data_IF_906655152833
#
_entry.id   IF_906655152833
#
_cell.length_a   1.000
_cell.length_b   1.000
_cell.length_c   1.000
_cell.angle_alpha   90.00
_cell.angle_beta   90.00
_cell.angle_gamma   90.00
#
_symmetry.space_group_name_H-M   'P 1'
#
loop_
_entity.id
_entity.type
_entity.pdbx_description
1 polymer ?
#
# COMPACT_ATOMS: atom_id res chain seq x y z
N UNK A 1 -19.68 -10.00 7.56
CA UNK A 1 -17.91 -9.67 7.81
C UNK A 1 -18.52 -8.12 6.72
N UNK A 2 -17.56 -7.60 6.95
CA UNK A 2 -17.93 -6.25 6.41
C UNK A 2 -16.39 -6.19 5.71
N UNK A 3 -16.33 -6.49 4.35
CA UNK A 3 -15.66 -6.70 3.12
C UNK A 3 -14.60 -5.25 3.40
N UNK A 4 -15.45 -4.08 3.56
CA UNK A 4 -14.31 -3.35 3.94
C UNK A 4 -13.82 -2.74 4.97
N UNK A 5 -14.10 -3.15 6.37
CA UNK A 5 -13.33 -3.08 7.57
C UNK A 5 -12.21 -3.97 7.43
N UNK A 6 -12.12 -5.00 6.67
CA UNK A 6 -11.27 -6.31 6.94
C UNK A 6 -9.63 -5.72 5.68
N UNK A 7 -10.11 -4.97 4.56
CA UNK A 7 -8.78 -4.11 4.05
C UNK A 7 -8.71 -3.55 4.78
N UNK A 8 -9.40 -2.23 5.46
CA UNK A 8 -8.72 -1.06 6.29
C UNK A 8 -7.54 -1.98 7.37
N UNK A 9 -8.08 -3.22 7.99
CA UNK A 9 -6.80 -3.56 9.08
C UNK A 9 -6.65 -4.84 8.89
N UNK A 10 -6.49 -5.19 7.69
CA UNK A 10 -5.74 -6.39 7.31
C UNK A 10 -4.21 -6.23 6.65
N UNK A 11 -3.54 -7.64 7.79
CA UNK A 11 -2.12 -8.05 6.96
C UNK A 11 -1.91 -8.03 5.69
N UNK A 12 -1.75 -7.24 4.99
CA UNK A 12 -1.41 -7.34 3.41
C UNK A 12 -0.38 -9.06 3.00
N UNK A 13 -1.27 -9.74 2.75
CA UNK A 13 -0.92 -11.07 1.79
C UNK A 13 0.23 -11.23 1.04
N UNK A 14 0.38 -9.59 -0.16
CA UNK A 14 1.22 -9.87 -0.79
C UNK A 14 2.14 -8.30 -0.59
N UNK A 15 3.00 -8.15 -0.73
CA UNK A 15 4.16 -7.35 -0.88
C UNK A 15 3.84 -6.39 -1.91
N UNK A 16 3.48 -5.23 -1.15
CA UNK A 16 2.62 -3.67 -2.17
C UNK A 16 3.74 -2.72 -1.83
N UNK A 17 4.32 -2.28 -2.98
CA UNK A 17 5.21 -0.89 -2.84
C UNK A 17 4.53 -0.06 -3.63
N UNK A 18 4.70 1.29 -2.85
CA UNK A 18 4.48 2.08 -3.44
C UNK A 18 5.46 3.85 -3.18
N UNK A 19 5.45 4.56 -4.83
CA UNK A 19 6.30 5.62 -4.69
C UNK A 19 5.86 6.82 -3.87
N UNK A 20 7.08 7.05 -3.47
CA UNK A 20 7.08 8.12 -2.80
C UNK A 20 6.11 9.61 -2.74
N UNK A 21 5.13 9.59 -2.20
CA UNK A 21 4.11 10.55 -2.47
C UNK A 21 4.54 12.46 -2.26
N UNK A 22 3.77 13.00 -3.01
CA UNK A 22 4.43 14.43 -3.45
C UNK A 22 4.00 15.31 -2.20
N UNK A 23 5.47 15.40 -1.60
CA UNK A 23 6.27 15.93 -0.28
C UNK A 23 6.68 15.32 0.42
N UNK A 24 6.71 14.37 0.32
CA UNK A 24 8.00 13.22 1.24
C UNK A 24 9.27 12.45 0.42
N UNK A 25 9.23 13.24 -1.03
CA UNK A 25 10.38 12.54 -1.83
C UNK A 25 11.47 12.95 -1.25
N UNK A 26 12.42 11.90 -1.11
CA UNK A 26 13.69 11.93 -0.61
C UNK A 26 14.94 12.17 -1.65
N UNK A 27 15.45 13.52 -1.54
CA UNK A 27 16.83 13.91 -2.12
C UNK A 27 17.71 13.11 -2.14
N UNK A 28 17.70 12.22 -1.85
CA UNK A 28 18.86 11.19 -1.32
C UNK A 28 19.18 10.14 -2.28
N UNK A 29 17.19 9.65 -2.23
CA UNK A 29 17.32 8.53 -2.53
C UNK A 29 15.93 8.78 -3.60
N UNK A 30 16.07 9.38 -5.01
CA UNK A 30 14.98 9.29 -5.68
C UNK A 30 14.54 8.07 -6.13
N UNK A 31 15.18 7.23 -6.35
CA UNK A 31 14.18 5.57 -7.09
C UNK A 31 14.03 4.74 -5.83
N UNK A 32 13.41 5.37 -4.39
CA UNK A 32 13.23 4.34 -3.58
C UNK A 32 11.83 4.48 -3.48
N UNK A 33 11.02 3.31 -3.48
CA UNK A 33 9.76 3.12 -2.91
C UNK A 33 9.60 2.38 -1.74
N UNK A 34 8.34 2.98 -0.78
CA UNK A 34 8.02 2.39 0.49
C UNK A 34 6.75 0.98 0.43
N UNK A 35 7.55 0.16 1.26
CA UNK A 35 6.66 -1.24 1.27
C UNK A 35 5.66 -0.61 2.50
N UNK A 36 4.25 -1.19 1.90
CA UNK A 36 2.83 -1.04 2.71
C UNK A 36 3.05 -2.04 3.84
N UNK A 37 2.98 -2.08 5.33
CA UNK A 37 2.98 -3.30 6.02
C UNK A 37 1.59 -3.34 6.38
N UNK A 38 0.30 -2.43 6.13
CA UNK A 38 -1.38 -2.45 6.16
C UNK A 38 -1.54 -1.84 4.59
N UNK A 39 -3.01 -2.51 4.65
CA UNK A 39 -3.64 -2.69 3.72
C UNK A 39 -4.33 -0.66 3.67
N UNK A 40 -4.33 -0.33 2.65
CA UNK A 40 -4.80 1.34 2.66
C UNK A 40 -6.01 1.54 1.77
N UNK A 41 -7.17 2.36 2.66
CA UNK A 41 -8.66 2.30 2.14
C UNK A 41 -8.40 2.74 0.55
N UNK A 42 -9.43 1.68 -0.20
CA UNK A 42 -9.63 2.23 -1.82
C UNK A 42 -8.49 1.42 -2.59
N UNK A 43 -7.18 0.65 -1.77
CA UNK A 43 -6.46 -0.08 -2.86
C UNK A 43 -7.19 -1.24 -3.05
N UNK A 44 -7.32 -1.29 -4.23
CA UNK A 44 -8.09 -2.28 -5.07
C UNK A 44 -7.60 -3.12 -5.60
N UNK A 45 -6.89 -3.79 -4.55
CA UNK A 45 -6.63 -5.59 -4.59
C UNK A 45 -7.32 -6.11 -5.57
N UNK A 46 -7.50 -6.09 -6.89
CA UNK A 46 -7.96 -7.13 -7.84
C UNK A 46 -7.62 -8.56 -7.69
N UNK A 47 -8.58 -9.39 -6.74
CA UNK A 47 -7.74 -10.83 -7.36
C UNK A 47 -7.33 -10.96 -8.30
N UNK A 48 -5.99 -11.47 -8.14
CA UNK A 48 -5.74 -12.11 -9.47
C UNK A 48 -5.86 -13.07 -9.98
N UNK A 49 -6.51 -13.74 -10.87
CA UNK A 49 -6.95 -14.86 -11.37
C UNK A 49 -5.69 -15.90 -12.04
#
# INVERSE_FOLDING_TARGET
MDVKTTFLNGILKEEVYVGEPPGFVSKQYPDYVYALDKALYGLKQAPRA
#
